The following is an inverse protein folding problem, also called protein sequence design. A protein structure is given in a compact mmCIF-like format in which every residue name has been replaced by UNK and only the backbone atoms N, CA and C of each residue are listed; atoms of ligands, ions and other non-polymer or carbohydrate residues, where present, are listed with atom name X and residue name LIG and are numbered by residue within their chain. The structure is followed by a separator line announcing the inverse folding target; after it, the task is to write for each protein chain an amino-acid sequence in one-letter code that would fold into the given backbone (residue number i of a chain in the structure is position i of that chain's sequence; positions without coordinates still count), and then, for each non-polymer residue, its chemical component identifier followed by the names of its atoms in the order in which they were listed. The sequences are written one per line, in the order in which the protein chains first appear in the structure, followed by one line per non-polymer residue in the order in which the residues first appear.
data_IF_871729623662
#
_entry.id   IF_871729623662
#
_cell.length_a   1.000
_cell.length_b   1.000
_cell.length_c   1.000
_cell.angle_alpha   90.00
_cell.angle_beta   90.00
_cell.angle_gamma   90.00
#
_symmetry.space_group_name_H-M   'P 1'
#
loop_
_entity.id
_entity.type
_entity.pdbx_description
1 polymer ?
#
# COMPACT_ATOMS: atom_id res chain seq x y z
N UNK A 1 3.75 18.24 3.91
CA UNK A 1 3.27 17.81 2.55
C UNK A 1 1.74 17.43 2.20
N UNK A 2 1.76 18.02 1.15
CA UNK A 2 -0.35 18.01 1.13
C UNK A 2 -0.98 16.78 0.59
N UNK A 3 -1.90 16.04 1.60
CA UNK A 3 -2.48 14.72 1.03
C UNK A 3 -2.67 14.90 -0.71
N UNK A 4 -2.83 15.75 -1.39
CA UNK A 4 -2.93 15.59 -3.02
C UNK A 4 -1.57 15.59 -3.20
N UNK A 5 -0.45 15.92 -2.29
CA UNK A 5 0.98 15.63 -3.43
C UNK A 5 1.37 14.60 -2.90
N UNK A 6 1.22 13.79 -1.87
CA UNK A 6 1.07 12.55 -1.29
C UNK A 6 0.67 11.47 -2.53
N UNK A 7 -0.69 11.91 -2.40
CA UNK A 7 -1.67 11.00 -3.77
C UNK A 7 -1.35 10.79 -5.22
N UNK A 8 -1.19 12.35 -5.65
CA UNK A 8 -0.37 12.19 -7.34
C UNK A 8 1.20 11.60 -7.05
N UNK A 9 2.02 11.44 -6.21
CA UNK A 9 3.56 10.69 -6.15
C UNK A 9 2.98 9.03 -6.07
N UNK A 10 2.04 8.82 -4.77
CA UNK A 10 1.62 7.36 -4.73
C UNK A 10 1.03 6.81 -6.20
N UNK A 11 0.03 7.63 -6.74
CA UNK A 11 -0.67 7.16 -8.24
C UNK A 11 -0.04 6.84 -9.36
N UNK A 12 1.73 7.27 -9.59
CA UNK A 12 2.31 6.46 -10.17
C UNK A 12 2.94 5.42 -9.84
N UNK A 13 1.99 4.88 -8.92
CA UNK A 13 2.66 3.28 -8.79
C UNK A 13 2.26 1.90 -10.23
N UNK A 14 3.19 1.56 -10.61
CA UNK A 14 3.30 0.92 -11.54
C UNK A 14 2.55 -0.45 -11.34
N UNK A 15 2.79 -1.23 -10.37
CA UNK A 15 2.51 -2.59 -10.42
C UNK A 15 2.20 -2.34 -8.49
N UNK A 16 1.59 -3.82 -8.04
CA UNK A 16 1.78 -3.90 -6.45
C UNK A 16 1.80 -5.57 -6.61
N UNK A 17 2.86 -5.91 -5.53
CA UNK A 17 3.13 -6.92 -5.20
C UNK A 17 2.94 -7.47 -4.16
N UNK A 18 2.87 -8.74 -3.69
CA UNK A 18 2.69 -9.21 -2.76
C UNK A 18 4.31 -10.24 -1.71
N UNK A 19 4.85 -9.54 -1.49
CA UNK A 19 5.90 -10.18 -1.19
C UNK A 19 5.60 -11.31 0.69
N UNK A 20 5.01 -12.20 -0.09
CA UNK A 20 5.43 -13.15 1.11
C UNK A 20 6.63 -14.27 2.03
N UNK A 21 7.71 -13.31 1.20
CA UNK A 21 8.89 -14.33 1.38
C UNK A 21 9.94 -13.36 2.60
N UNK A 22 9.17 -14.34 3.95
CA UNK A 22 10.37 -13.69 5.24
C UNK A 22 11.79 -12.99 4.81
N UNK A 23 11.79 -11.49 4.47
CA UNK A 23 12.80 -11.09 4.77
C UNK A 23 13.71 -10.42 5.87
N UNK A 24 14.08 -11.62 6.79
CA UNK A 24 14.71 -11.99 8.42
C UNK A 24 13.90 -11.21 9.45
N UNK A 25 14.03 -12.14 10.35
CA UNK A 25 13.65 -12.28 11.90
C UNK A 25 12.62 -11.65 12.49
N UNK A 26 12.15 -11.01 12.23
CA UNK A 26 10.58 -10.25 12.13
C UNK A 26 9.28 -10.68 11.29
N UNK A 27 8.86 -11.50 11.56
CA UNK A 27 7.92 -12.55 10.51
C UNK A 27 6.79 -11.47 9.58
N UNK A 28 6.92 -10.01 9.40
CA UNK A 28 6.48 -9.55 8.30
C UNK A 28 6.06 -9.76 7.03
N UNK A 29 4.83 -9.81 6.49
CA UNK A 29 4.68 -10.14 5.10
C UNK A 29 4.63 -8.58 4.44
N UNK A 30 4.76 -8.18 3.13
CA UNK A 30 5.03 -6.72 2.41
C UNK A 30 3.91 -6.75 1.15
N UNK A 31 3.27 -5.98 1.14
CA UNK A 31 2.68 -5.18 -0.39
C UNK A 31 3.30 -3.87 -0.41
N UNK A 32 4.23 -4.46 -1.46
CA UNK A 32 5.13 -3.44 -2.16
C UNK A 32 4.36 -2.75 -3.55
N UNK A 33 4.46 -1.48 -3.10
CA UNK A 33 4.08 -0.73 -4.27
C UNK A 33 5.74 -0.33 -5.71
N UNK A 34 5.39 -1.30 -6.30
CA UNK A 34 6.37 -0.61 -7.87
C UNK A 34 6.79 0.38 -8.13
N UNK A 35 7.46 1.29 -8.41
CA UNK A 35 7.90 3.26 -8.95
C UNK A 35 8.76 2.22 -9.80
N UNK A 36 9.26 3.36 -11.02
CA UNK A 36 10.28 3.60 -12.02
C UNK A 36 11.46 4.36 -10.59
N UNK A 37 12.59 3.88 -10.99
CA UNK A 37 13.74 4.42 -10.34
C UNK A 37 13.80 5.92 -10.49
N UNK A 38 13.45 6.68 -11.60
CA UNK A 38 13.15 8.30 -11.60
C UNK A 38 12.85 8.93 -10.56
N UNK A 39 11.71 8.43 -10.07
CA UNK A 39 10.94 9.06 -8.56
C UNK A 39 11.25 8.35 -7.44
N UNK A 40 12.36 8.20 -7.37
CA UNK A 40 13.21 7.12 -5.93
C UNK A 40 12.73 8.39 -4.54
N UNK A 41 13.37 9.37 -4.85
CA UNK A 41 13.39 10.57 -3.74
C UNK A 41 11.80 11.04 -3.87
N UNK A 42 11.10 11.09 -4.40
CA UNK A 42 10.19 11.75 -4.49
C UNK A 42 8.92 10.58 -3.62
N UNK A 43 8.39 9.12 -4.29
CA UNK A 43 8.01 7.74 -3.25
C UNK A 43 8.84 8.13 -1.96
N UNK A 44 10.12 8.20 -1.63
CA UNK A 44 10.61 7.81 -0.34
C UNK A 44 9.92 9.21 0.12
N UNK A 45 10.14 10.39 0.20
CA UNK A 45 9.59 11.58 0.78
C UNK A 45 7.62 11.45 0.81
N UNK A 46 7.05 10.82 0.03
CA UNK A 46 5.87 10.72 0.20
C UNK A 46 5.48 9.56 1.67
N UNK A 47 6.68 8.63 1.52
CA UNK A 47 6.06 7.61 2.59
C UNK A 47 6.26 7.82 4.10
N UNK A 48 7.79 8.99 3.67
CA UNK A 48 7.98 9.57 5.01
C UNK A 48 6.96 10.61 6.02
N UNK A 49 6.21 11.04 5.07
CA UNK A 49 5.58 12.18 5.16
C UNK A 49 4.26 11.08 5.55
N UNK A 50 3.76 10.37 5.27
CA UNK A 50 2.59 9.33 5.64
C UNK A 50 2.76 8.75 7.21
N UNK A 51 4.17 8.78 7.14
CA UNK A 51 4.73 8.35 8.82
C UNK A 51 4.80 9.64 9.53
N UNK A 52 5.22 10.68 9.18
CA UNK A 52 5.05 11.78 10.06
C UNK A 52 3.54 12.25 10.74
N UNK A 53 2.46 11.99 9.40
CA UNK A 53 1.20 12.39 9.50
C UNK A 53 0.36 11.00 10.59
N UNK A 54 0.62 10.38 11.14
CA UNK A 54 -0.08 8.68 11.76
C UNK A 54 0.70 7.92 11.97
N UNK A 55 0.88 7.09 13.09
CA UNK A 55 1.78 6.09 13.51
C UNK A 55 0.54 4.77 13.08
N UNK A 56 -0.92 5.31 13.21
CA UNK A 56 -1.97 4.71 12.60
C UNK A 56 -2.31 4.89 11.21
N UNK A 57 -1.89 3.58 10.46
CA UNK A 57 -2.29 3.62 9.02
C UNK A 57 -2.35 2.52 8.42
N UNK A 58 -4.40 2.52 7.61
CA UNK A 58 -4.75 1.32 7.29
C UNK A 58 -4.63 1.35 6.46
N UNK A 59 -5.01 0.28 5.26
CA UNK A 59 -5.25 -0.11 4.38
C UNK A 59 -6.32 -0.33 3.73
N UNK A 60 -7.25 -0.15 2.32
CA UNK A 60 -8.34 -0.81 2.08
C UNK A 60 -7.91 -0.90 0.94
N UNK A 61 -8.04 -2.62 0.34
CA UNK A 61 -8.08 -2.69 -1.13
C UNK A 61 -9.49 -2.82 -2.19
N UNK A 62 -10.06 -1.67 -2.63
CA UNK A 62 -11.52 -2.18 -3.03
C UNK A 62 -11.37 -2.72 -4.47
N UNK A 63 -12.34 -3.50 -4.74
CA UNK A 63 -12.46 -3.80 -6.12
C UNK A 63 -13.15 -3.41 -6.99
N UNK A 64 -12.55 -3.10 -8.22
CA UNK A 64 -13.47 -2.04 -9.01
C UNK A 64 -14.17 -2.99 -9.77
N UNK A 65 -14.81 -2.31 -11.15
CA UNK A 65 -16.00 -3.45 -11.73
C UNK A 65 -15.57 -3.56 -12.70
N UNK A 66 -13.86 -3.58 -12.98
CA UNK A 66 -12.50 -4.13 -13.90
C UNK A 66 -12.21 -5.21 -12.91
N UNK A 67 -12.37 -6.53 -13.31
CA UNK A 67 -11.68 -7.76 -12.91
C UNK A 67 -10.06 -7.59 -12.61
N UNK A 68 -9.53 -7.78 -11.75
CA UNK A 68 -7.83 -7.25 -11.60
C UNK A 68 -7.19 -6.26 -11.59
N UNK A 69 -8.47 -5.32 -11.61
CA UNK A 69 -8.44 -3.93 -10.96
C UNK A 69 -8.42 -3.55 -10.18
N UNK A 70 -7.82 -3.24 -9.08
CA UNK A 70 -8.42 -2.43 -7.77
C UNK A 70 -7.80 -1.29 -7.88
N UNK A 71 -8.34 -0.28 -6.56
CA UNK A 71 -8.14 0.68 -6.21
C UNK A 71 -7.96 0.97 -4.57
N UNK A 72 -6.83 1.60 -4.23
CA UNK A 72 -6.38 1.57 -3.03
C UNK A 72 -6.17 2.81 -1.95
N UNK A 73 -7.28 2.36 -0.96
CA UNK A 73 -7.13 3.72 0.04
C UNK A 73 -6.01 3.77 1.41
N UNK A 74 -5.53 4.35 1.48
CA UNK A 74 -4.77 4.61 2.42
C UNK A 74 -5.39 5.75 3.72
N UNK A 75 -5.77 5.01 4.95
CA UNK A 75 -6.57 5.77 5.55
C UNK A 75 -5.98 5.99 6.81
N UNK A 76 -6.07 7.37 7.56
CA UNK A 76 -6.03 7.32 8.45
C UNK A 76 -6.86 8.26 9.49
N UNK A 77 -6.76 8.84 10.48
CA UNK A 77 -7.00 9.76 11.28
C UNK A 77 -6.93 11.14 11.15
N UNK A 78 -5.67 11.04 11.24
CA UNK A 78 -4.94 12.28 10.65
C UNK A 78 -5.49 12.87 9.48
N UNK A 79 -5.81 12.87 8.28
CA UNK A 79 -6.51 13.32 6.98
C UNK A 79 -8.07 13.14 6.93
N UNK A 80 -8.41 13.84 6.30
CA UNK A 80 -9.76 13.91 6.59
C UNK A 80 -10.28 13.14 4.99
N UNK A 81 -9.18 13.57 4.05
CA UNK A 81 -9.81 12.12 3.05
C UNK A 81 -8.40 10.74 2.89
N UNK A 82 -9.10 9.91 2.20
CA UNK A 82 -7.91 8.76 2.35
C UNK A 82 -6.62 9.57 1.10
N UNK A 83 -5.31 8.48 1.40
CA UNK A 83 -4.93 8.87 -0.19
C UNK A 83 -4.76 7.85 -1.14
N UNK A 84 -5.66 7.83 -2.20
CA UNK A 84 -6.58 6.96 -2.91
C UNK A 84 -5.23 6.95 -4.65
N UNK A 85 -5.25 6.07 -4.49
CA UNK A 85 -4.09 5.00 -5.40
C UNK A 85 -4.91 4.53 -6.36
N UNK A 86 -5.39 4.82 -7.64
CA UNK A 86 -6.77 4.43 -8.42
C UNK A 86 -5.87 3.58 -9.50
N UNK A 87 -7.24 2.56 -10.18
CA UNK A 87 -6.65 1.52 -11.09
C UNK A 87 -5.85 0.84 -10.87
N UNK A 88 -5.40 0.27 -10.07
CA UNK A 88 -3.99 -0.62 -9.89
C UNK A 88 -4.00 -1.80 -10.68
N UNK A 89 -3.65 -2.95 -11.20
CA UNK A 89 -3.18 -4.21 -11.17
C UNK A 89 -2.70 -4.51 -10.07
N UNK A 90 -3.71 -6.10 -9.56
CA UNK A 90 -3.17 -6.87 -8.71
C UNK A 90 -3.04 -7.99 -9.00
N UNK A 91 -2.10 -8.59 -9.41
CA UNK A 91 -2.24 -10.11 -10.05
C UNK A 91 -3.17 -11.12 -9.05
N UNK A 92 -3.86 -11.94 -9.27
CA UNK A 92 -4.83 -12.76 -8.94
C UNK A 92 -3.98 -13.83 -7.71
N UNK A 93 -2.81 -13.92 -8.13
CA UNK A 93 -2.21 -15.16 -6.96
C UNK A 93 -1.76 -14.01 -5.49
N UNK A 94 -1.22 -12.99 -5.97
CA UNK A 94 -0.64 -12.29 -5.08
C UNK A 94 -1.85 -11.42 -3.97
N UNK A 95 -2.95 -11.33 -5.15
CA UNK A 95 -4.65 -10.96 -3.98
C UNK A 95 -5.06 -12.09 -3.43
N UNK A 96 -4.63 -13.29 -3.50
CA UNK A 96 -5.16 -14.66 -2.82
C UNK A 96 -4.22 -14.88 -2.11
N UNK A 97 -2.80 -14.78 -1.81
CA UNK A 97 -2.22 -14.83 -1.32
C UNK A 97 -2.10 -13.86 0.40
N UNK A 98 -1.95 -12.59 -0.67
CA UNK A 98 -2.87 -11.50 0.25
C UNK A 98 -3.98 -12.33 1.31
N UNK A 99 -5.43 -12.46 0.65
CA UNK A 99 -6.28 -13.21 1.64
C UNK A 99 -5.99 -13.79 2.63
N UNK A 100 -4.66 -15.22 2.20
CA UNK A 100 -4.91 -16.32 2.85
C UNK A 100 -3.82 -15.77 4.10
N UNK A 101 -3.42 -15.09 3.85
CA UNK A 101 -1.85 -14.65 4.75
C UNK A 101 -3.23 -13.01 5.92
N UNK A 102 -4.08 -12.45 5.66
CA UNK A 102 -4.98 -11.98 6.49
C UNK A 102 -5.94 -12.47 7.51
N UNK A 103 -6.01 -13.85 6.83
CA UNK A 103 -6.82 -14.60 7.98
C UNK A 103 -5.98 -15.24 9.22
N UNK A 104 -4.99 -15.50 8.96
CA UNK A 104 -4.14 -15.90 9.90
C UNK A 104 -3.14 -14.73 10.73
N UNK A 105 -3.29 -13.23 10.33
CA UNK A 105 -2.44 -12.20 10.85
C UNK A 105 -2.89 -10.92 10.31
N UNK A 106 -3.04 -9.58 10.97
CA UNK A 106 -3.31 -8.59 10.38
C UNK A 106 -2.08 -7.68 10.77
N UNK A 107 -1.02 -8.36 10.69
CA UNK A 107 0.04 -6.94 10.71
C UNK A 107 0.55 -7.25 9.38
N UNK A 108 0.95 -6.23 8.75
CA UNK A 108 1.41 -6.15 7.05
C UNK A 108 2.32 -4.65 6.42
N UNK A 109 2.82 -4.85 5.92
CA UNK A 109 4.02 -3.69 5.34
C UNK A 109 3.36 -3.30 4.48
N UNK A 110 3.28 -2.08 4.63
CA UNK A 110 3.24 -1.44 2.70
C UNK A 110 4.62 -0.78 2.72
N UNK A 111 5.08 -1.10 1.28
CA UNK A 111 6.58 -0.97 1.17
C UNK A 111 6.77 -0.25 -0.29
N UNK A 112 7.66 0.01 -0.66
CA UNK A 112 7.97 0.30 -2.42
C UNK A 112 9.21 -0.45 -2.32
N UNK A 113 9.53 -0.48 -3.65
CA UNK A 113 10.83 -0.90 -4.34
C UNK A 113 12.09 -0.56 -4.50
N UNK A 114 11.81 1.09 -4.65
CA UNK A 114 12.77 1.96 -4.05
C UNK A 114 13.49 2.55 -3.71
N UNK A 115 13.16 1.88 -2.00
CA UNK A 115 13.93 2.04 -1.02
C UNK A 115 13.06 0.50 0.18
N UNK A 116 14.06 0.12 1.09
CA UNK A 116 13.98 -0.85 1.52
C UNK A 116 13.28 -0.78 3.42
N UNK A 117 14.39 0.31 3.95
CA UNK A 117 14.02 1.10 5.01
C UNK A 117 13.68 2.11 5.09
N UNK A 118 13.25 3.20 4.27
CA UNK A 118 12.74 4.68 4.68
C UNK A 118 11.36 4.54 4.54
N UNK A 119 10.75 3.27 3.50
CA UNK A 119 9.75 3.47 2.60
C UNK A 119 8.92 2.10 3.21
N UNK A 120 8.96 1.98 4.32
CA UNK A 120 8.36 0.57 5.09
C UNK A 120 7.24 1.54 6.00
N UNK A 121 5.83 1.28 6.15
CA UNK A 121 5.00 1.45 7.05
C UNK A 121 4.16 0.27 7.79
N UNK A 122 4.22 -0.20 8.74
CA UNK A 122 3.63 -0.78 9.68
C UNK A 122 2.21 -0.48 9.36
N UNK A 123 1.19 -1.71 8.92
CA UNK A 123 -0.07 -1.21 8.14
C UNK A 123 -0.77 -1.66 9.82
N UNK A 124 -1.72 -0.74 10.34
CA UNK A 124 -2.81 -1.02 11.50
C UNK A 124 -3.95 -2.16 11.33
N UNK A 125 -4.39 -1.70 10.23
CA UNK A 125 -5.13 -2.77 9.36
C UNK A 125 -4.79 -3.08 7.87
N UNK A 126 -6.12 -4.44 6.66
CA UNK A 126 -6.02 -4.42 6.25
C UNK A 126 -7.29 -4.99 5.69
N UNK A 127 -7.99 -4.16 4.88
CA UNK A 127 -9.26 -4.76 4.44
C UNK A 127 -9.75 -4.97 3.15
N UNK A 128 -10.28 -5.95 2.43
CA UNK A 128 -10.27 -6.38 1.00
C UNK A 128 -12.21 -6.41 1.36
N UNK A 129 -12.39 -5.39 0.35
CA UNK A 129 -14.32 -4.86 -0.22
C UNK A 129 -14.32 -4.69 -1.18
N UNK A 130 -15.37 -5.29 -1.70
CA UNK A 130 -16.16 -4.53 -2.89
C UNK A 130 -16.81 -3.61 -2.50
N UNK A 131 -16.24 -2.29 -3.04
CA UNK A 131 -16.66 -1.03 -3.17
C UNK A 131 -17.55 -0.48 -3.78
N UNK A 132 -18.72 -0.01 -3.96
CA UNK A 132 -19.23 0.59 -4.83
C UNK A 132 -19.19 1.33 -5.32
N UNK A 133 -18.83 1.51 -6.99
CA UNK A 133 -18.70 2.79 -6.95
C UNK A 133 -19.89 3.76 -7.71
#
# INVERSE_FOLDING_TARGET
MDRLVIESILAEADQIQFDGAQPQADSSCALVLGFKAAHTDQVILAFQELKKISDEISLLVCHTQVQGIYDLEIRTTALDEPVRILNKSIPAEALAELKEYLSHSNTLILGCNVSEQDSWITLSSVEIKVCES
#
